data_IF_431489019926
#
_entry.id   IF_431489019926
#
_cell.length_a   1.000
_cell.length_b   1.000
_cell.length_c   1.000
_cell.angle_alpha   90.00
_cell.angle_beta   90.00
_cell.angle_gamma   90.00
#
_symmetry.space_group_name_H-M   'P 1'
#
loop_
_entity.id
_entity.type
_entity.pdbx_description
1 polymer ?
#
# COMPACT_ATOMS: atom_id res chain seq x y z
N UNK A 1 1.17 16.58 -15.02
CA UNK A 1 1.43 15.39 -15.30
C UNK A 1 2.61 14.69 -14.93
N UNK A 2 3.98 14.99 -14.83
CA UNK A 2 5.22 14.81 -14.47
C UNK A 2 5.55 14.58 -13.17
N UNK A 3 4.90 15.98 -12.41
CA UNK A 3 5.30 16.05 -11.06
C UNK A 3 4.22 15.03 -10.35
N UNK A 4 3.19 14.79 -10.74
CA UNK A 4 2.66 13.09 -10.32
C UNK A 4 3.15 12.21 -10.13
N UNK A 5 3.89 11.96 -11.11
CA UNK A 5 4.12 10.66 -11.31
C UNK A 5 6.03 11.24 -10.70
N UNK A 6 6.53 12.20 -10.23
CA UNK A 6 7.21 11.93 -9.39
C UNK A 6 7.09 11.31 -7.99
N UNK A 7 5.94 12.64 -7.67
CA UNK A 7 5.80 12.32 -6.48
C UNK A 7 5.15 10.62 -5.79
N UNK A 8 4.64 10.12 -6.98
CA UNK A 8 4.43 8.87 -7.17
C UNK A 8 5.60 7.66 -7.03
N UNK A 9 6.22 8.14 -7.47
CA UNK A 9 7.68 6.89 -7.57
C UNK A 9 7.95 7.34 -6.12
N UNK A 10 8.17 8.68 -5.46
CA UNK A 10 9.11 8.49 -4.45
C UNK A 10 7.89 7.98 -3.30
N UNK A 11 6.71 7.75 -3.31
CA UNK A 11 5.94 6.74 -2.59
C UNK A 11 6.37 5.40 -2.50
N UNK A 12 6.65 4.77 -4.18
CA UNK A 12 7.24 3.50 -4.54
C UNK A 12 8.50 2.96 -3.47
N UNK A 13 8.94 4.31 -3.32
CA UNK A 13 10.83 3.88 -2.83
C UNK A 13 9.85 4.06 -1.34
N UNK A 14 9.31 5.15 -0.58
CA UNK A 14 9.12 4.70 0.78
C UNK A 14 7.78 3.43 1.33
N UNK A 15 7.45 2.70 0.14
CA UNK A 15 6.99 1.51 0.53
C UNK A 15 7.55 0.07 0.50
N UNK A 16 8.92 0.22 -0.38
CA UNK A 16 10.11 -0.30 -0.19
C UNK A 16 11.23 -0.55 0.87
N UNK A 17 11.32 0.44 1.05
CA UNK A 17 11.72 1.20 2.51
C UNK A 17 11.06 0.29 3.69
N UNK A 18 9.65 0.76 3.75
CA UNK A 18 8.72 -0.42 4.80
C UNK A 18 8.89 -1.64 4.56
N UNK A 19 8.59 -2.50 3.42
CA UNK A 19 8.45 -3.57 3.17
C UNK A 19 10.20 -3.98 3.71
N UNK A 20 11.07 -3.92 2.63
CA UNK A 20 12.55 -3.92 3.87
C UNK A 20 12.31 -4.30 5.40
N UNK A 21 11.84 -3.11 5.86
CA UNK A 21 12.45 -3.15 7.37
C UNK A 21 11.17 -4.19 7.86
N UNK A 22 9.80 -4.19 7.22
CA UNK A 22 9.37 -5.93 7.55
C UNK A 22 9.93 -7.01 7.23
N UNK A 23 10.63 -7.41 6.14
CA UNK A 23 11.40 -8.41 5.88
C UNK A 23 12.60 -8.74 6.65
N UNK A 24 13.28 -7.38 7.31
CA UNK A 24 14.60 -7.71 7.69
C UNK A 24 14.47 -8.14 9.42
N UNK A 25 12.95 -7.92 9.61
CA UNK A 25 12.35 -8.27 11.18
C UNK A 25 11.74 -9.25 11.41
N UNK A 26 12.53 -10.34 12.73
CA UNK A 26 12.16 -11.57 12.54
C UNK A 26 11.28 -11.45 13.66
N UNK A 27 10.40 -10.40 14.08
CA UNK A 27 9.56 -10.07 15.05
C UNK A 27 8.40 -9.56 13.91
N UNK A 28 7.46 -9.93 13.73
CA UNK A 28 6.38 -10.11 12.95
C UNK A 28 5.60 -8.76 13.51
N UNK A 29 5.49 -8.00 14.83
CA UNK A 29 4.91 -7.29 15.30
C UNK A 29 5.49 -6.31 15.18
N UNK A 30 6.98 -6.20 15.14
CA UNK A 30 8.58 -5.22 15.44
C UNK A 30 8.11 -4.42 13.88
N UNK A 31 8.20 -5.94 12.51
CA UNK A 31 8.55 -5.70 11.18
C UNK A 31 6.95 -4.72 11.12
N UNK A 32 5.61 -4.75 11.48
CA UNK A 32 4.72 -4.26 11.01
C UNK A 32 4.79 -2.94 11.41
N UNK A 33 4.92 -2.68 12.67
CA UNK A 33 5.18 -1.67 13.38
C UNK A 33 6.67 -0.38 12.33
N UNK A 34 7.46 -0.84 12.15
CA UNK A 34 8.61 -0.42 11.48
C UNK A 34 8.12 0.15 10.00
N UNK A 35 7.38 -1.09 8.92
CA UNK A 35 7.16 -0.85 8.24
C UNK A 35 6.10 0.64 7.72
N UNK A 36 5.00 0.88 9.06
CA UNK A 36 4.35 2.01 9.22
C UNK A 36 5.33 3.32 8.83
N UNK A 37 6.49 3.57 8.79
CA UNK A 37 7.30 4.48 8.90
C UNK A 37 7.06 4.89 6.97
N UNK A 38 7.45 3.96 6.32
CA UNK A 38 7.01 4.08 4.74
C UNK A 38 5.82 4.80 4.43
N UNK A 39 4.36 4.96 4.97
CA UNK A 39 3.52 5.40 4.91
C UNK A 39 3.53 6.78 5.87
N UNK A 40 3.76 6.89 7.04
CA UNK A 40 4.05 8.08 7.53
C UNK A 40 5.15 9.06 7.40
N UNK A 41 6.25 8.60 6.43
CA UNK A 41 6.73 9.35 5.43
C UNK A 41 6.12 10.11 4.54
N UNK A 42 4.95 8.99 3.39
CA UNK A 42 4.58 9.41 2.38
C UNK A 42 4.05 10.87 2.38
N UNK A 43 2.95 10.44 4.02
CA UNK A 43 1.85 11.35 4.64
C UNK A 43 2.18 12.81 4.91
N UNK A 44 3.49 12.35 5.13
CA UNK A 44 4.34 13.88 5.55
C UNK A 44 4.77 14.53 4.99
N UNK A 45 5.49 13.73 3.68
CA UNK A 45 5.72 14.28 2.52
C UNK A 45 4.71 14.87 1.82
N UNK A 46 3.89 15.11 1.66
CA UNK A 46 2.57 14.73 0.73
C UNK A 46 2.88 14.06 -0.55
N UNK A 47 3.22 12.75 -0.75
CA UNK A 47 3.76 12.15 -1.67
C UNK A 47 2.16 11.46 -2.10
N UNK A 48 2.19 11.22 -3.62
CA UNK A 48 0.95 10.16 -3.68
C UNK A 48 1.32 8.90 -3.80
N UNK A 49 0.47 8.03 -2.83
CA UNK A 49 0.43 6.54 -2.94
C UNK A 49 -0.84 6.10 -3.79
N UNK A 50 -1.15 5.10 -4.32
CA UNK A 50 -2.47 5.16 -4.91
C UNK A 50 -3.47 4.63 -3.87
N UNK A 51 -3.05 3.82 -2.62
CA UNK A 51 -4.32 3.21 -1.31
C UNK A 51 -4.34 4.40 -1.11
N UNK A 52 -3.84 5.57 -0.47
CA UNK A 52 -3.94 6.25 -0.20
C UNK A 52 -4.77 7.76 -0.32
N UNK A 53 -5.06 7.47 -1.24
CA UNK A 53 -5.67 8.46 -2.79
C UNK A 53 -6.88 7.41 -2.99
N UNK A 54 -6.81 6.32 -3.49
CA UNK A 54 -8.21 6.02 -4.31
C UNK A 54 -9.50 6.04 -3.82
N UNK A 55 -9.62 6.54 -2.30
CA UNK A 55 -11.04 5.90 -1.96
C UNK A 55 -11.64 7.54 -1.95
N UNK A 56 -10.50 8.62 -2.60
CA UNK A 56 -11.29 9.76 -2.79
C UNK A 56 -12.01 9.75 -4.22
N UNK A 57 -12.21 8.63 -4.97
CA UNK A 57 -12.84 8.50 -6.13
C UNK A 57 -14.47 8.65 -5.63
N UNK A 58 -14.82 8.44 -4.88
CA UNK A 58 -16.13 8.51 -4.56
C UNK A 58 -16.58 9.81 -4.57
N UNK A 59 -15.83 11.01 -4.11
CA UNK A 59 -16.35 12.29 -4.11
C UNK A 59 -15.73 13.30 -5.19
N UNK A 60 -14.95 12.84 -6.60
CA UNK A 60 -14.30 13.24 -7.67
C UNK A 60 -14.87 12.76 -8.91
N UNK A 61 -14.54 13.45 -9.26
CA UNK A 61 -15.22 13.18 -11.04
C UNK A 61 -14.64 12.44 -11.58
N UNK A 62 -14.93 11.19 -12.54
CA UNK A 62 -14.59 10.29 -13.35
C UNK A 62 -12.86 10.23 -14.15
N UNK A 63 -12.87 11.05 -14.54
CA UNK A 63 -11.42 11.95 -14.20
C UNK A 63 -10.46 11.85 -13.30
N UNK A 64 -10.65 11.72 -12.58
CA UNK A 64 -9.77 11.24 -11.40
C UNK A 64 -8.73 10.02 -11.47
N UNK A 65 -9.14 8.84 -11.94
CA UNK A 65 -9.14 7.86 -12.45
C UNK A 65 -8.10 7.85 -13.23
N UNK A 66 -7.60 8.89 -14.17
CA UNK A 66 -6.55 8.93 -14.99
C UNK A 66 -5.68 9.64 -14.38
N UNK A 67 -5.59 10.36 -13.19
CA UNK A 67 -4.60 10.66 -12.28
C UNK A 67 -4.17 9.29 -11.13
N UNK A 68 -5.29 8.55 -10.56
CA UNK A 68 -5.04 7.22 -10.02
C UNK A 68 -4.24 6.48 -10.75
N UNK A 69 -4.57 6.33 -11.89
CA UNK A 69 -3.57 5.23 -13.13
C UNK A 69 -1.90 5.76 -13.07
N UNK A 70 -1.68 7.30 -13.22
CA UNK A 70 -0.63 7.65 -12.87
C UNK A 70 0.53 7.41 -11.94
N UNK A 71 -0.74 7.50 -10.94
CA UNK A 71 -0.04 7.42 -9.29
C UNK A 71 0.38 6.00 -9.37
N UNK A 72 -0.46 4.72 -9.83
CA UNK A 72 -0.57 3.73 -9.38
C UNK A 72 1.17 2.90 -10.41
N UNK A 73 0.83 3.56 -11.88
CA UNK A 73 2.21 3.57 -12.54
C UNK A 73 3.40 3.96 -11.95
N UNK A 74 3.48 5.16 -10.84
CA UNK A 74 5.10 5.35 -10.54
C UNK A 74 5.05 4.80 -8.92
N UNK A 75 3.77 4.35 -8.40
CA UNK A 75 3.76 3.52 -7.40
C UNK A 75 4.53 2.13 -7.71
N UNK A 76 4.56 1.60 -8.81
CA UNK A 76 4.92 0.41 -9.76
C UNK A 76 6.73 0.89 -9.87
N UNK A 77 6.95 1.69 -10.38
CA UNK A 77 8.34 2.27 -10.83
C UNK A 77 8.75 2.49 -9.67
N UNK A 78 8.05 2.99 -8.57
CA UNK A 78 9.14 3.43 -7.26
C UNK A 78 9.84 1.57 -6.76
N UNK A 79 8.43 0.96 -6.51
CA UNK A 79 8.97 -0.35 -6.19
C UNK A 79 9.82 -1.07 -6.57
N UNK A 80 9.62 -1.00 -8.16
CA UNK A 80 10.60 -1.73 -8.74
C UNK A 80 11.71 -1.49 -8.59
N UNK A 81 12.73 -0.07 -9.02
CA UNK A 81 13.55 0.78 -8.78
C UNK A 81 13.92 0.00 -7.53
N UNK A 82 13.37 0.55 -6.20
CA UNK A 82 13.97 -0.05 -4.37
C UNK A 82 14.24 -1.37 -4.76
N UNK A 83 13.33 -2.29 -5.05
CA UNK A 83 13.58 -3.68 -5.24
C UNK A 83 14.49 -4.20 -5.79
N UNK A 84 15.22 -3.65 -7.37
CA UNK A 84 15.99 -3.86 -8.22
C UNK A 84 17.33 -3.29 -6.83
N UNK A 85 17.45 -1.96 -6.59
CA UNK A 85 18.39 -1.55 -5.49
C UNK A 85 18.64 -2.13 -4.48
N UNK A 86 17.63 -3.04 -3.97
CA UNK A 86 18.09 -3.52 -2.37
C UNK A 86 18.62 -4.95 -2.86
N UNK A 87 18.11 -5.30 -3.77
CA UNK A 87 18.94 -7.18 -4.90
C UNK A 87 20.28 -6.89 -4.77
N UNK A 88 21.33 -5.84 -5.02
CA UNK A 88 22.28 -5.37 -5.36
C UNK A 88 22.95 -5.09 -4.10
N UNK A 89 22.39 -5.46 -2.69
CA UNK A 89 23.44 -5.07 -1.58
C UNK A 89 23.34 -6.59 -1.02
N UNK A 90 24.34 -6.84 0.52
CA UNK A 90 24.64 -8.04 0.63
C UNK A 90 23.35 -8.35 1.29
N UNK A 91 22.16 -7.32 1.37
CA UNK A 91 21.00 -8.29 1.76
C UNK A 91 20.13 -8.51 0.91
N UNK A 92 20.46 -8.55 -0.34
CA UNK A 92 19.68 -9.42 -1.91
C UNK A 92 19.05 -10.66 -1.55
N UNK A 93 20.13 -11.49 -1.16
CA UNK A 93 19.53 -12.85 -1.25
C UNK A 93 18.55 -13.60 0.06
N UNK A 94 19.06 -12.78 0.80
CA UNK A 94 17.92 -13.23 2.27
C UNK A 94 16.96 -12.51 2.09
N UNK A 95 16.48 -11.08 1.69
CA UNK A 95 15.11 -10.40 1.27
C UNK A 95 14.82 -11.05 0.20
N UNK A 96 15.44 -11.43 -0.71
CA UNK A 96 14.22 -12.01 -1.94
C UNK A 96 13.63 -13.19 -1.41
N UNK A 97 14.76 -14.71 -0.98
CA UNK A 97 14.25 -15.86 -0.62
C UNK A 97 12.72 -15.23 0.50
N UNK A 98 12.68 -14.13 1.37
CA UNK A 98 12.31 -13.90 1.99
C UNK A 98 10.53 -13.43 1.25
N UNK A 99 11.06 -12.69 0.31
CA UNK A 99 9.96 -12.21 -0.47
C UNK A 99 9.44 -13.01 -1.50
N UNK A 100 9.90 -14.24 -1.88
CA UNK A 100 9.59 -15.05 -2.55
C UNK A 100 8.77 -16.28 -2.02
N UNK A 101 8.98 -16.38 -0.60
CA UNK A 101 8.03 -17.10 0.45
C UNK A 101 6.79 -16.22 0.70
N UNK A 102 6.61 -15.33 0.85
CA UNK A 102 5.49 -14.60 0.44
C UNK A 102 4.48 -14.66 -0.84
N UNK A 103 5.13 -14.11 -2.19
CA UNK A 103 4.60 -14.50 -3.27
C UNK A 103 3.99 -16.22 -3.21
N UNK A 104 4.76 -17.22 -2.93
CA UNK A 104 4.07 -18.56 -2.68
C UNK A 104 2.99 -18.33 -2.32
N UNK A 105 2.68 -18.25 -1.06
CA UNK A 105 1.58 -17.91 -0.04
C UNK A 105 -0.01 -16.98 -1.10
N UNK A 106 0.74 -16.34 -1.55
CA UNK A 106 -0.64 -15.63 -2.52
C UNK A 106 -0.79 -17.07 -3.74
N UNK A 107 0.13 -17.08 -4.56
CA UNK A 107 -0.14 -18.11 -5.34
C UNK A 107 -1.24 -19.48 -5.69
N UNK A 108 -0.82 -19.67 -3.80
CA UNK A 108 -1.22 -20.72 -2.83
C UNK A 108 -2.99 -20.61 -2.89
N UNK A 109 -3.58 -18.79 -2.70
CA UNK A 109 -4.50 -18.54 -2.50
C UNK A 109 -5.83 -18.36 -3.71
N UNK A 110 -6.86 -18.46 -3.55
CA UNK A 110 -8.21 -18.02 -4.04
C UNK A 110 -8.06 -16.52 -4.67
N UNK A 111 -8.43 -16.39 -6.03
CA UNK A 111 -8.25 -15.09 -6.13
C UNK A 111 -9.50 -14.47 -5.43
N UNK A 112 -10.76 -15.00 -4.91
CA UNK A 112 -12.20 -14.52 -4.13
C UNK A 112 -11.36 -13.81 -2.64
N UNK A 113 -10.78 -14.72 -2.41
CA UNK A 113 -9.83 -14.36 -0.92
C UNK A 113 -8.98 -13.14 -0.74
N UNK A 114 -8.31 -13.18 -2.03
CA UNK A 114 -7.46 -11.86 -2.63
C UNK A 114 -7.92 -10.45 -2.35
N UNK A 115 -9.20 -10.57 -2.98
CA UNK A 115 -10.01 -9.33 -2.97
C UNK A 115 -10.30 -9.07 -2.61
N UNK A 116 -10.79 -10.34 -1.38
CA UNK A 116 -11.68 -9.73 0.28
C UNK A 116 -10.31 -9.47 1.14
N UNK A 117 -9.75 -9.73 1.16
CA UNK A 117 -8.41 -9.21 1.66
C UNK A 117 -7.80 -7.93 1.29
N UNK A 118 -8.14 -7.76 -0.13
CA UNK A 118 -7.47 -6.55 -0.75
C UNK A 118 -8.51 -5.19 -0.22
N UNK A 119 -10.12 -5.44 0.16
CA UNK A 119 -10.93 -4.55 1.01
C UNK A 119 -10.60 -4.26 1.99
N UNK A 120 -10.51 -5.16 2.90
CA UNK A 120 -10.23 -4.60 4.28
C UNK A 120 -8.78 -3.93 4.56
N UNK A 121 -7.99 -4.21 3.76
CA UNK A 121 -6.55 -3.58 3.20
C UNK A 121 -6.98 -1.94 2.95
N UNK A 122 -8.05 -1.94 1.72
CA UNK A 122 -8.40 -0.63 1.47
C UNK A 122 -8.77 0.39 2.19
N UNK A 123 -9.67 -0.37 3.19
CA UNK A 123 -10.18 0.24 4.42
C UNK A 123 -9.69 1.10 4.95
N UNK A 124 -8.50 0.22 5.65
CA UNK A 124 -7.22 0.47 6.41
C UNK A 124 -6.26 1.75 6.02
N UNK A 125 -6.36 1.64 4.62
CA UNK A 125 -5.33 2.51 4.03
C UNK A 125 -6.37 3.86 3.99
N UNK A 126 -7.27 4.20 3.48
CA UNK A 126 -8.39 5.29 3.88
C UNK A 126 -8.56 5.96 5.14
N UNK A 127 -8.54 4.60 6.05
CA UNK A 127 -8.04 5.46 7.49
C UNK A 127 -6.94 6.14 7.92
N UNK A 128 -6.06 5.30 7.43
CA UNK A 128 -4.70 6.13 7.96
C UNK A 128 -4.66 7.49 7.04
N UNK A 129 -4.94 7.62 5.92
CA UNK A 129 -4.44 8.67 4.93
C UNK A 129 -5.72 9.69 5.32
N UNK A 130 -6.70 9.22 5.36
CA UNK A 130 -7.73 10.56 6.06
C UNK A 130 -7.82 10.73 6.93
N UNK A 131 -7.38 10.06 8.01
CA UNK A 131 -7.13 10.25 9.78
C UNK A 131 -6.16 11.47 10.04
N UNK A 132 -4.60 10.56 8.98
CA UNK A 132 -3.70 11.57 9.07
C UNK A 132 -3.97 13.27 8.85
N UNK A 133 -4.98 13.34 7.72
CA UNK A 133 -5.08 14.73 7.38
C UNK A 133 -6.32 15.35 8.32
N UNK A 134 -7.00 14.72 8.69
CA UNK A 134 -7.82 15.45 9.85
C UNK A 134 -7.37 15.28 11.44
N UNK A 135 -5.89 14.90 11.65
CA UNK A 135 -5.38 14.88 13.05
C UNK A 135 -4.68 15.80 13.15
N UNK A 136 -4.97 16.90 13.68
CA UNK A 136 -4.02 18.47 14.08
C UNK A 136 -2.48 18.09 14.96
N UNK A 137 -2.71 16.83 15.87
CA UNK A 137 -1.62 16.82 16.87
C UNK A 137 -0.77 15.54 16.44
N UNK A 138 0.59 15.50 16.40
CA UNK A 138 1.63 14.81 15.83
C UNK A 138 1.51 13.57 16.19
N UNK A 139 1.69 13.39 17.77
CA UNK A 139 1.39 12.24 18.43
C UNK A 139 -0.17 11.20 17.81
N UNK A 140 -1.31 11.75 18.12
CA UNK A 140 -2.27 11.34 17.10
C UNK A 140 -1.96 11.15 15.72
N UNK A 141 -1.20 11.55 14.74
CA UNK A 141 -0.82 11.53 13.44
C UNK A 141 0.17 9.64 13.50
N UNK A 142 0.80 9.97 13.86
CA UNK A 142 1.35 8.87 14.40
C UNK A 142 0.41 7.53 14.49
N UNK A 143 0.12 8.00 15.57
CA UNK A 143 -1.25 6.56 15.92
C UNK A 143 -1.97 5.85 14.88
N UNK A 144 -2.70 7.30 14.25
CA UNK A 144 -3.85 6.57 13.13
C UNK A 144 -2.65 6.36 11.77
N UNK A 145 -1.90 6.48 11.59
CA UNK A 145 -1.06 5.70 10.46
C UNK A 145 -0.08 4.36 10.79
N UNK A 146 -0.01 4.25 12.04
CA UNK A 146 0.74 3.32 12.79
C UNK A 146 -0.20 2.03 13.06
N UNK A 147 -0.77 2.26 13.53
CA UNK A 147 -2.00 1.51 13.81
C UNK A 147 -2.68 0.62 12.84
N UNK A 148 -3.46 0.70 11.89
CA UNK A 148 -3.70 0.58 10.60
C UNK A 148 -2.83 -0.42 9.68
N UNK A 149 -1.66 0.11 9.55
CA UNK A 149 -0.56 -0.55 8.90
C UNK A 149 -0.01 -2.13 9.78
N UNK A 150 0.18 -2.11 10.64
CA UNK A 150 -0.11 -3.07 12.06
C UNK A 150 -0.92 -4.25 11.68
N UNK A 151 -1.99 -3.53 11.84
CA UNK A 151 -3.49 -4.46 11.48
C UNK A 151 -3.87 -5.03 10.42
N UNK A 152 -3.23 -4.08 8.89
CA UNK A 152 -3.28 -4.94 8.14
C UNK A 152 -2.24 -5.79 7.45
N UNK A 153 -1.11 -6.37 8.41
CA UNK A 153 -0.01 -6.80 8.61
C UNK A 153 -0.32 -7.87 8.86
N UNK A 154 -0.47 -7.78 10.31
CA UNK A 154 -0.35 -8.82 10.83
C UNK A 154 -1.88 -9.63 10.80
N UNK A 155 -3.11 -8.91 10.01
CA UNK A 155 -4.21 -10.19 9.54
C UNK A 155 -4.02 -9.91 8.32
N UNK A 156 -2.88 -10.08 7.99
CA UNK A 156 -2.39 -10.88 6.35
C UNK A 156 -3.48 -10.00 5.00
N UNK A 157 -3.70 -8.91 5.37
CA UNK A 157 -4.43 -8.55 4.05
C UNK A 157 -3.41 -7.89 3.32
N UNK A 158 -4.28 -8.17 1.53
CA UNK A 158 -3.35 -7.37 0.93
C UNK A 158 -3.39 -6.46 0.09
N UNK A 159 -2.26 -5.52 0.34
CA UNK A 159 -2.01 -3.99 -0.24
C UNK A 159 -1.30 -4.23 -1.51
N UNK A 160 -1.78 -3.99 -2.57
CA UNK A 160 -1.50 -3.80 -4.45
C UNK A 160 0.14 -2.84 -4.27
N UNK A 161 0.47 -1.97 -3.63
CA UNK A 161 1.95 -1.41 -3.44
C UNK A 161 2.94 -2.31 -3.03
N UNK A 162 2.53 -2.79 -2.04
CA UNK A 162 3.09 -3.45 -0.90
C UNK A 162 3.88 -4.86 -1.95
N UNK A 163 2.45 -5.17 -2.48
CA UNK A 163 3.06 -6.50 -3.44
C UNK A 163 3.32 -6.42 -4.61
N UNK A 164 3.20 -4.61 -5.39
CA UNK A 164 4.46 -4.35 -6.21
C UNK A 164 5.51 -4.19 -5.75
N UNK A 165 6.20 -4.13 -4.43
CA UNK A 165 7.33 -4.22 -3.74
C UNK A 165 7.50 -5.64 -3.75
N UNK A 166 7.08 -6.57 -2.96
CA UNK A 166 7.48 -7.92 -2.99
C UNK A 166 7.63 -9.09 -4.20
N UNK A 167 6.57 -8.90 -5.30
CA UNK A 167 7.00 -9.10 -6.80
C UNK A 167 7.88 -8.92 -7.09
N UNK A 168 8.50 -7.68 -7.31
CA UNK A 168 9.60 -7.13 -7.42
C UNK A 168 11.01 -7.18 -6.91
N UNK A 169 10.54 -7.70 -5.89
CA UNK A 169 12.53 -8.41 -5.42
C UNK A 169 12.02 -9.89 -5.36
N UNK A 170 11.29 -10.53 -5.64
CA UNK A 170 11.05 -12.08 -5.73
C UNK A 170 11.46 -12.25 -7.20
N UNK A 171 11.46 -11.08 -8.12
CA UNK A 171 11.30 -11.49 -9.76
C UNK A 171 10.19 -12.32 -10.37
N UNK A 172 9.16 -12.52 -9.68
CA UNK A 172 7.91 -13.19 -9.82
C UNK A 172 6.72 -11.97 -10.75
N UNK A 173 7.11 -12.10 -12.20
CA UNK A 173 5.88 -11.69 -13.20
C UNK A 173 5.19 -12.38 -13.30
N UNK A 174 4.49 -13.75 -12.93
CA UNK A 174 4.05 -14.43 -13.66
C UNK A 174 2.33 -14.31 -13.91
N UNK A 175 1.90 -14.55 -15.01
CA UNK A 175 0.34 -14.26 -15.45
C UNK A 175 -0.35 -14.63 -13.74
N UNK A 176 -0.22 -15.23 -12.89
CA UNK A 176 -1.27 -15.44 -11.81
C UNK A 176 -0.91 -14.14 -10.79
N UNK A 177 0.39 -13.82 -10.49
CA UNK A 177 0.98 -12.55 -10.07
C UNK A 177 0.08 -11.23 -10.93
N UNK A 178 0.22 -11.01 -12.09
CA UNK A 178 -0.24 -10.29 -12.60
C UNK A 178 -1.59 -9.83 -12.21
N UNK A 179 -2.35 -11.06 -12.60
CA UNK A 179 -3.97 -11.01 -12.36
C UNK A 179 -4.23 -10.57 -10.98
N UNK A 180 -3.26 -11.81 -10.07
CA UNK A 180 -3.37 -11.10 -8.36
C UNK A 180 -3.83 -9.74 -8.23
N UNK A 181 -2.15 -9.12 -8.63
CA UNK A 181 -2.26 -7.59 -8.53
C UNK A 181 -3.30 -6.73 -8.53
N UNK A 182 -3.88 -7.28 -9.83
CA UNK A 182 -5.20 -6.52 -10.63
C UNK A 182 -6.33 -6.83 -9.16
N UNK A 183 -6.70 -8.07 -9.03
CA UNK A 183 -8.04 -8.48 -7.81
C UNK A 183 -7.56 -7.39 -7.08
N UNK A 184 -6.25 -7.17 -6.00
CA UNK A 184 -6.06 -6.65 -5.14
C UNK A 184 -6.06 -5.18 -5.59
N UNK A 185 -5.77 -4.53 -6.38
CA UNK A 185 -5.92 -3.20 -6.63
C UNK A 185 -7.77 -2.86 -7.28
N UNK A 186 -8.24 -4.00 -7.44
CA UNK A 186 -9.77 -3.82 -7.16
C UNK A 186 -10.58 -3.57 -5.62
N UNK A 187 -9.98 -4.84 -5.19
CA UNK A 187 -10.59 -4.73 -3.76
C UNK A 187 -9.93 -3.58 -3.11
N UNK A 188 -8.48 -3.40 -3.10
CA UNK A 188 -8.22 -1.60 -2.51
C UNK A 188 -8.68 -0.63 -2.61
N UNK A 189 -9.50 -0.33 -4.44
CA UNK A 189 -10.48 0.46 -4.26
C UNK A 189 -11.73 0.52 -4.13
N UNK A 190 -12.14 -0.96 -3.97
CA UNK A 190 -13.41 -0.65 -3.27
C UNK A 190 -13.50 -0.74 -1.84
N UNK A 191 -12.66 -0.71 -0.83
CA UNK A 191 -11.97 -0.69 0.38
C UNK A 191 -12.24 0.23 0.52
N UNK A 192 -11.72 1.18 0.12
CA UNK A 192 -11.07 2.43 0.13
C UNK A 192 -11.92 3.61 -0.29
N UNK A 193 -13.46 3.12 -0.84
CA UNK A 193 -14.44 4.03 -1.33
C UNK A 193 -15.89 4.05 -0.17
N UNK A 194 -15.70 2.51 0.68
CA UNK A 194 -16.52 2.28 1.81
C UNK A 194 -16.66 3.27 2.63
N UNK A 195 -15.67 4.09 3.26
CA UNK A 195 -16.00 4.66 4.39
C UNK A 195 -16.48 6.08 3.74
N UNK A 196 -15.89 7.02 2.59
CA UNK A 196 -16.29 7.79 1.87
C UNK A 196 -17.79 8.00 1.76
N UNK A 197 -18.29 6.62 0.85
CA UNK A 197 -19.63 6.33 0.35
C UNK A 197 -20.18 6.80 2.00
N UNK A 198 -19.98 5.55 2.87
CA UNK A 198 -20.81 5.67 4.53
C UNK A 198 -21.08 6.99 4.68
N UNK A 199 -19.98 7.84 4.75
CA UNK A 199 -20.28 9.33 5.29
C UNK A 199 -21.39 10.31 4.55
N UNK A 200 -21.67 9.58 3.59
CA UNK A 200 -22.84 10.60 3.04
C UNK A 200 -24.63 10.10 3.81
N UNK A 201 -24.41 9.38 4.33
CA UNK A 201 -25.23 8.68 5.60
C UNK A 201 -25.50 9.24 6.73
N UNK A 202 -23.92 9.96 7.25
CA UNK A 202 -23.87 10.17 8.36
C UNK A 202 -24.48 11.56 8.50
N UNK A 203 -25.01 11.88 9.25
CA UNK A 203 -25.56 13.54 9.63
C UNK A 203 -24.46 13.86 9.76
N UNK A 204 -24.31 15.59 9.20
CA UNK A 204 -23.72 16.72 9.60
C UNK A 204 -23.78 16.60 11.03
N UNK A 205 -22.72 16.78 11.90
CA UNK A 205 -22.73 17.36 13.47
C UNK A 205 -22.67 18.68 13.16
N UNK A 206 -23.93 19.33 13.94
CA UNK A 206 -24.06 20.51 14.18
C UNK A 206 -22.66 20.91 15.19
#
# INVERSE_FOLDING_TARGET
MIKNLILSIYSGLCIGLGGTAYLSSDNKILGSFLFGLGLFTILNFGFNLFTGKVGYFVNNKPSYWGFLGIVWLGNFIGTFLFARMIALTRYGDTLQAKSNALCLIKEGDSIVSLFILGIFCGMLMFIAADGYKRIENQAGKVVIVFLPVMVFILSGFEHCIADMFYFSLAGDFSALMLKSLVVITIGNSIGGGLIPLAWRFVPTRE
#
